data_IF_993112637815
#
_entry.id   IF_993112637815
#
_cell.length_a   1.000
_cell.length_b   1.000
_cell.length_c   1.000
_cell.angle_alpha   90.00
_cell.angle_beta   90.00
_cell.angle_gamma   90.00
#
_symmetry.space_group_name_H-M   'P 1'
#
loop_
_entity.id
_entity.type
_entity.pdbx_description
1 polymer ?
#
# COMPACT_ATOMS: atom_id res chain seq x y z
N UNK A 1 -41.77 17.03 -47.80
CA UNK A 1 -40.12 17.62 -46.87
C UNK A 1 -40.17 17.63 -46.17
N UNK A 2 -40.98 16.09 -45.61
CA UNK A 2 -40.71 15.90 -44.21
C UNK A 2 -39.82 15.15 -43.33
N UNK A 3 -39.10 13.97 -44.70
CA UNK A 3 -38.07 13.09 -44.69
C UNK A 3 -36.46 13.33 -44.74
N UNK A 4 -36.52 14.33 -44.74
CA UNK A 4 -35.07 14.39 -45.06
C UNK A 4 -34.16 15.35 -43.79
N UNK A 5 -35.12 15.52 -42.67
CA UNK A 5 -35.05 15.88 -41.30
C UNK A 5 -34.68 14.64 -40.52
N UNK A 6 -34.74 13.89 -40.53
CA UNK A 6 -34.89 12.35 -39.57
C UNK A 6 -33.60 11.77 -40.24
N UNK A 7 -33.54 11.85 -41.27
CA UNK A 7 -31.80 11.52 -41.49
C UNK A 7 -30.63 11.88 -40.99
N UNK A 8 -30.83 13.15 -41.07
CA UNK A 8 -29.29 14.38 -40.20
C UNK A 8 -29.45 14.11 -38.97
N UNK A 9 -30.59 13.97 -38.20
CA UNK A 9 -30.56 13.81 -36.76
C UNK A 9 -29.94 12.22 -35.98
N UNK A 10 -30.10 11.63 -36.88
CA UNK A 10 -29.86 9.85 -36.78
C UNK A 10 -28.02 10.00 -37.15
N UNK A 11 -27.71 10.93 -38.37
CA UNK A 11 -25.70 11.14 -38.17
C UNK A 11 -25.11 11.56 -37.20
N UNK A 12 -25.77 12.42 -36.52
CA UNK A 12 -25.43 13.31 -35.53
C UNK A 12 -24.96 12.60 -34.30
N UNK A 13 -25.99 11.27 -33.81
CA UNK A 13 -25.76 10.69 -32.78
C UNK A 13 -25.08 9.52 -32.61
N UNK A 14 -24.18 9.32 -34.13
CA UNK A 14 -23.28 8.16 -33.90
C UNK A 14 -22.01 8.88 -34.14
N UNK A 15 -21.96 10.30 -34.30
CA UNK A 15 -20.50 10.37 -34.22
C UNK A 15 -19.84 10.92 -32.65
N UNK A 16 -20.47 10.67 -32.17
CA UNK A 16 -20.67 10.82 -30.20
C UNK A 16 -20.08 9.62 -29.36
N UNK A 17 -19.91 8.71 -30.14
CA UNK A 17 -19.39 7.15 -29.44
C UNK A 17 -17.98 7.16 -29.96
N UNK A 18 -17.21 8.07 -29.59
CA UNK A 18 -15.81 7.99 -29.82
C UNK A 18 -15.01 6.81 -28.77
N UNK A 19 -14.82 6.53 -29.14
CA UNK A 19 -13.84 5.21 -28.62
C UNK A 19 -13.26 5.45 -27.41
N UNK A 20 -13.40 5.09 -26.20
CA UNK A 20 -12.25 4.73 -25.17
C UNK A 20 -11.22 4.43 -25.76
N UNK A 21 -10.00 5.49 -25.68
CA UNK A 21 -8.93 4.73 -25.97
C UNK A 21 -8.29 4.10 -24.75
N UNK A 22 -8.59 2.60 -25.00
CA UNK A 22 -7.81 1.99 -23.97
C UNK A 22 -6.02 2.80 -23.84
N UNK A 23 -6.02 3.29 -22.70
CA UNK A 23 -4.75 4.18 -22.34
C UNK A 23 -3.71 2.72 -22.59
N UNK A 24 -2.91 2.12 -23.22
CA UNK A 24 -2.11 1.02 -23.06
C UNK A 24 -0.67 1.64 -22.30
N UNK A 25 -1.09 1.06 -21.25
CA UNK A 25 0.41 1.33 -20.19
C UNK A 25 1.29 0.78 -20.89
N UNK A 26 2.61 1.94 -21.41
CA UNK A 26 3.44 1.33 -22.35
C UNK A 26 4.90 0.40 -21.03
N UNK A 27 4.59 -0.74 -21.30
CA UNK A 27 5.57 -1.46 -20.45
C UNK A 27 6.92 -0.53 -19.93
N UNK A 28 6.76 -0.55 -18.66
CA UNK A 28 8.44 0.23 -18.65
C UNK A 28 9.50 -0.73 -18.79
N UNK A 29 10.57 -0.40 -19.28
CA UNK A 29 11.88 -1.36 -19.47
C UNK A 29 12.39 -2.24 -18.80
N UNK A 30 13.35 -2.83 -19.26
CA UNK A 30 13.85 -4.26 -18.68
C UNK A 30 14.63 -3.92 -17.14
N UNK A 31 13.97 -4.42 -16.38
CA UNK A 31 14.06 -4.48 -14.55
C UNK A 31 13.78 -3.63 -13.66
N UNK A 32 11.99 -3.16 -14.01
CA UNK A 32 11.13 -3.06 -13.13
C UNK A 32 9.85 -3.74 -13.33
N UNK A 33 9.73 -4.63 -12.54
CA UNK A 33 8.45 -5.39 -12.32
C UNK A 33 7.03 -4.20 -11.86
N UNK A 34 6.52 -3.08 -13.05
CA UNK A 34 5.68 -2.30 -12.49
C UNK A 34 4.59 -2.65 -12.89
N UNK A 35 3.81 -3.93 -12.58
CA UNK A 35 2.81 -4.46 -12.40
C UNK A 35 1.71 -3.61 -11.30
N UNK A 36 0.39 -3.70 -11.32
CA UNK A 36 -0.17 -2.49 -10.43
C UNK A 36 -0.36 -3.18 -8.61
N UNK A 37 0.26 -4.11 -8.23
CA UNK A 37 0.69 -4.46 -7.22
C UNK A 37 2.39 -4.09 -6.84
N UNK A 38 3.12 -4.01 -7.21
CA UNK A 38 4.81 -3.42 -6.82
C UNK A 38 4.74 -2.17 -5.69
N UNK A 39 4.24 -0.81 -6.12
CA UNK A 39 4.08 -0.05 -5.60
C UNK A 39 2.73 0.33 -5.25
N UNK A 40 2.00 0.35 -3.96
CA UNK A 40 0.67 1.01 -3.97
C UNK A 40 0.54 2.14 -2.78
N UNK A 41 0.03 2.88 -3.00
CA UNK A 41 -0.18 4.10 -1.91
C UNK A 41 -1.54 4.51 -1.57
N UNK A 42 -1.76 4.63 -0.10
CA UNK A 42 -3.16 5.26 0.28
C UNK A 42 -2.37 6.69 1.19
N UNK A 43 -3.24 7.22 1.64
CA UNK A 43 -3.34 8.05 2.78
C UNK A 43 -3.94 7.82 4.20
N UNK A 44 -3.63 8.10 5.44
CA UNK A 44 -4.53 7.82 6.35
C UNK A 44 -4.55 9.60 7.13
N UNK A 45 -6.09 9.19 8.20
CA UNK A 45 -6.11 10.38 8.61
C UNK A 45 -6.80 10.34 9.82
N UNK A 46 -6.24 10.34 11.15
CA UNK A 46 -6.60 10.39 12.29
C UNK A 46 -7.33 11.22 13.01
N UNK A 47 -7.52 12.32 12.07
CA UNK A 47 -8.05 13.67 13.04
C UNK A 47 -9.26 13.42 13.92
N UNK A 48 -10.14 12.66 12.98
CA UNK A 48 -11.87 12.59 13.35
C UNK A 48 -11.74 11.46 14.39
N UNK A 49 -10.58 10.82 15.26
CA UNK A 49 -11.03 9.72 16.07
C UNK A 49 -10.54 10.15 17.52
N UNK A 50 -11.72 10.93 17.73
CA UNK A 50 -12.54 11.57 18.82
C UNK A 50 -12.81 10.02 19.62
N UNK A 51 -13.31 9.13 19.51
CA UNK A 51 -13.48 7.49 20.24
C UNK A 51 -12.88 6.80 20.05
N UNK A 52 -11.80 6.82 19.72
CA UNK A 52 -10.63 5.89 19.42
C UNK A 52 -10.92 4.69 18.51
N UNK A 53 -11.79 5.05 17.87
CA UNK A 53 -11.91 4.63 16.41
C UNK A 53 -10.19 4.16 15.80
N UNK A 54 -9.88 3.42 14.76
CA UNK A 54 -8.55 3.40 14.55
C UNK A 54 -8.92 3.03 13.13
N UNK A 55 -7.86 3.63 12.08
CA UNK A 55 -8.04 2.84 10.54
C UNK A 55 -7.12 1.47 10.72
N UNK A 56 -7.58 0.91 9.56
CA UNK A 56 -6.55 -0.17 9.34
C UNK A 56 -6.47 -0.61 8.16
N UNK A 57 -4.71 -1.36 7.37
CA UNK A 57 -4.41 -1.56 6.76
C UNK A 57 -4.43 -3.04 6.25
N UNK A 58 -5.44 -3.80 5.65
CA UNK A 58 -5.68 -5.10 4.80
C UNK A 58 -4.79 -5.16 3.93
N UNK A 59 -3.61 -5.97 4.09
CA UNK A 59 -2.99 -6.71 2.88
C UNK A 59 -2.91 -8.17 2.49
N UNK A 60 -3.36 -8.77 1.24
CA UNK A 60 -3.32 -10.03 1.09
C UNK A 60 -2.43 -10.25 -0.20
N UNK A 61 -1.77 -11.27 0.32
CA UNK A 61 -0.66 -12.13 -1.04
C UNK A 61 -1.97 -13.15 -1.63
N UNK A 62 -2.16 -12.59 -2.99
CA UNK A 62 -2.88 -13.28 -3.57
C UNK A 62 -2.61 -14.93 -3.66
N UNK A 63 -1.33 -15.16 -3.73
CA UNK A 63 -0.45 -16.37 -3.87
C UNK A 63 -0.39 -16.97 -5.86
N UNK A 64 -0.18 -16.07 -6.42
CA UNK A 64 0.02 -15.76 -7.63
C UNK A 64 0.91 -16.36 -8.23
N UNK A 65 2.58 -16.25 -7.33
CA UNK A 65 3.17 -16.91 -7.25
C UNK A 65 3.73 -18.08 -6.67
N UNK A 66 3.87 -19.16 -7.12
CA UNK A 66 4.47 -20.24 -6.80
C UNK A 66 3.02 -21.38 -6.29
N UNK A 67 4.13 -22.47 -5.68
CA UNK A 67 2.87 -23.34 -5.21
C UNK A 67 1.93 -23.13 -3.94
N UNK A 68 0.95 -22.85 -3.96
CA UNK A 68 0.03 -22.39 -2.66
C UNK A 68 0.30 -23.08 -1.92
N UNK A 69 0.43 -24.59 -2.00
CA UNK A 69 1.05 -25.72 -1.23
C UNK A 69 2.28 -25.84 -0.06
N UNK A 70 3.14 -25.14 -0.61
CA UNK A 70 4.46 -24.70 -0.48
C UNK A 70 4.64 -24.08 0.44
N UNK A 71 5.00 -24.17 1.88
CA UNK A 71 4.96 -23.20 2.70
C UNK A 71 6.51 -22.24 2.57
N UNK A 72 7.17 -22.43 1.56
CA UNK A 72 7.90 -22.35 1.09
C UNK A 72 8.32 -21.30 -0.50
N UNK A 73 7.17 -21.32 -0.81
CA UNK A 73 6.80 -20.55 -2.09
C UNK A 73 5.49 -19.67 -2.43
N UNK A 74 5.51 -18.91 -2.97
CA UNK A 74 4.91 -17.84 -2.93
C UNK A 74 4.43 -17.00 -1.78
N UNK A 75 5.62 -16.88 -0.93
CA UNK A 75 6.33 -15.96 0.15
C UNK A 75 6.86 -14.91 -0.53
N UNK A 76 5.94 -13.75 0.22
CA UNK A 76 6.02 -12.18 0.26
C UNK A 76 6.44 -11.64 0.93
N UNK A 77 7.56 -9.98 1.27
CA UNK A 77 7.46 -8.91 1.59
C UNK A 77 6.89 -8.21 1.36
N UNK A 78 5.80 -7.23 2.30
CA UNK A 78 5.04 -5.88 2.09
C UNK A 78 5.93 -4.95 2.92
N UNK A 79 6.89 -4.58 2.06
CA UNK A 79 7.43 -3.38 2.88
C UNK A 79 6.70 -2.24 2.94
N UNK A 80 6.30 -1.94 4.22
CA UNK A 80 5.61 -0.34 4.80
C UNK A 80 6.53 0.45 5.10
N UNK A 81 6.00 1.61 4.69
CA UNK A 81 6.84 2.75 5.10
C UNK A 81 5.44 4.29 5.22
N UNK A 82 5.71 4.22 6.16
CA UNK A 82 5.23 5.73 6.63
C UNK A 82 5.56 6.30 7.01
N UNK A 83 5.05 7.85 6.13
CA UNK A 83 4.96 9.61 6.28
C UNK A 83 4.41 9.86 7.18
N UNK A 84 4.59 11.28 7.22
CA UNK A 84 3.79 12.45 7.88
C UNK A 84 3.18 13.43 7.26
N UNK A 85 2.57 14.57 6.88
CA UNK A 85 2.24 15.49 6.15
C UNK A 85 3.35 16.69 6.01
N UNK A 86 4.35 16.46 6.53
CA UNK A 86 5.61 17.30 6.04
C UNK A 86 6.38 16.32 5.52
N UNK A 87 6.59 15.51 5.05
CA UNK A 87 7.25 14.18 4.45
C UNK A 87 8.14 13.75 4.83
N UNK A 88 8.33 13.38 6.00
CA UNK A 88 9.62 13.15 7.16
C UNK A 88 8.68 11.13 7.18
N UNK A 89 9.58 10.47 6.71
CA UNK A 89 10.00 8.98 7.36
C UNK A 89 9.71 8.73 8.47
N UNK A 90 8.42 8.30 9.45
CA UNK A 90 8.24 7.97 11.04
C UNK A 90 8.58 6.66 11.37
N UNK A 91 7.89 5.76 10.93
CA UNK A 91 8.11 4.25 10.77
C UNK A 91 8.10 3.74 9.89
N UNK A 92 8.82 2.54 9.52
CA UNK A 92 8.74 1.48 7.95
C UNK A 92 9.05 0.30 9.08
N UNK A 93 8.59 -1.06 8.36
CA UNK A 93 8.66 -2.42 8.34
C UNK A 93 8.32 -3.03 7.44
N UNK A 94 8.84 -4.33 7.60
CA UNK A 94 8.67 -5.31 6.55
C UNK A 94 8.06 -6.59 7.10
N UNK A 95 6.46 -6.73 6.75
CA UNK A 95 5.86 -8.06 7.13
C UNK A 95 6.07 -9.46 6.17
N UNK A 96 5.84 -10.16 6.65
CA UNK A 96 6.08 -11.58 6.12
C UNK A 96 4.19 -11.52 5.39
N UNK A 97 4.12 -12.47 4.53
CA UNK A 97 2.82 -12.79 4.15
C UNK A 97 2.78 -14.16 3.20
N UNK A 98 2.56 -15.36 3.60
CA UNK A 98 2.59 -16.65 2.65
C UNK A 98 1.34 -16.31 1.77
N UNK A 99 1.26 -17.42 0.50
CA UNK A 99 0.74 -17.40 -0.06
C UNK A 99 -1.30 -17.21 0.25
N UNK A 100 -2.00 -16.71 -0.07
CA UNK A 100 -3.22 -16.55 0.12
C UNK A 100 -3.20 -16.18 1.68
N UNK A 101 -2.16 -15.23 2.57
CA UNK A 101 -2.46 -14.61 3.54
C UNK A 101 -2.93 -13.46 3.41
N UNK A 102 -3.86 -12.70 5.10
CA UNK A 102 -4.42 -11.96 4.95
C UNK A 102 -3.82 -11.10 6.11
N UNK A 103 -2.49 -10.23 6.10
CA UNK A 103 -2.42 -9.48 7.67
C UNK A 103 -3.22 -8.11 7.84
N UNK A 104 -3.62 -7.84 8.62
CA UNK A 104 -4.26 -6.85 8.99
C UNK A 104 -3.50 -5.65 9.96
N UNK A 105 -3.24 -4.70 9.70
CA UNK A 105 -2.28 -3.96 10.59
C UNK A 105 -3.55 -2.58 11.22
N UNK A 106 -3.53 -2.19 12.15
CA UNK A 106 -3.74 -1.16 12.92
C UNK A 106 -2.64 -0.17 12.50
N UNK A 107 -3.37 1.12 11.96
CA UNK A 107 -2.82 2.61 11.81
C UNK A 107 -1.87 2.90 13.02
N UNK A 108 -2.74 3.26 14.19
CA UNK A 108 -2.61 4.00 15.85
C UNK A 108 -1.20 2.57 16.06
N UNK A 109 -1.69 1.78 16.31
CA UNK A 109 -1.11 0.66 17.21
C UNK A 109 -0.23 0.01 16.79
N UNK A 110 0.34 -0.13 15.27
CA UNK A 110 1.28 -0.95 14.66
C UNK A 110 1.96 0.09 13.65
N UNK A 111 1.54 0.82 12.86
CA UNK A 111 2.11 1.55 11.94
C UNK A 111 2.42 3.03 12.54
N UNK A 112 2.53 3.47 13.49
CA UNK A 112 2.22 4.67 14.18
C UNK A 112 2.55 4.72 15.59
N UNK A 113 2.72 3.36 15.74
CA UNK A 113 3.05 3.75 17.09
C UNK A 113 4.29 4.04 18.09
N UNK A 114 5.56 3.84 17.52
CA UNK A 114 6.25 4.32 17.37
C UNK A 114 7.37 5.56 16.45
N UNK A 115 6.61 6.55 16.40
CA UNK A 115 7.41 7.53 15.40
C UNK A 115 8.58 7.79 15.68
N UNK A 116 9.61 7.91 15.08
CA UNK A 116 10.83 8.62 15.20
C UNK A 116 10.49 10.59 15.69
N UNK A 117 9.69 11.01 15.35
CA UNK A 117 9.11 12.66 16.23
C UNK A 117 8.68 12.48 16.98
N UNK A 118 8.32 11.53 17.53
CA UNK A 118 7.89 11.43 19.03
C UNK A 118 6.42 11.85 18.54
N UNK A 119 5.63 11.93 20.27
CA UNK A 119 4.31 11.68 20.85
C UNK A 119 3.99 13.84 20.46
N UNK A 120 2.68 13.74 20.38
CA UNK A 120 1.38 13.08 19.40
C UNK A 120 1.80 13.30 17.78
N UNK A 121 1.53 11.35 17.63
CA UNK A 121 1.77 10.96 16.24
C UNK A 121 0.85 12.27 15.14
N UNK A 122 1.73 12.19 14.13
CA UNK A 122 0.84 12.85 13.10
C UNK A 122 -0.29 12.25 12.95
N UNK A 123 -2.00 13.65 12.32
CA UNK A 123 -2.85 12.75 12.45
C UNK A 123 -3.05 12.58 10.89
N UNK A 124 -2.03 12.39 10.11
CA UNK A 124 -2.48 12.70 8.47
C UNK A 124 -1.30 11.82 8.13
N UNK A 125 -0.99 11.46 6.56
CA UNK A 125 0.13 10.99 6.45
C UNK A 125 -0.50 10.37 4.85
N UNK A 126 0.82 9.42 4.88
CA UNK A 126 0.88 8.75 3.22
C UNK A 126 1.29 7.27 3.79
N UNK A 127 0.71 5.85 3.73
CA UNK A 127 1.82 4.70 3.82
C UNK A 127 1.95 4.33 2.42
N UNK A 128 2.64 3.87 1.98
CA UNK A 128 3.47 3.62 0.89
C UNK A 128 3.71 1.75 1.23
N UNK A 129 3.27 1.21 0.35
CA UNK A 129 3.32 -0.54 0.61
C UNK A 129 4.40 -0.98 -0.84
N UNK A 130 5.58 -1.76 -0.90
CA UNK A 130 6.32 -2.28 -1.83
C UNK A 130 6.23 -3.57 -1.52
N UNK A 131 6.03 -4.55 -2.51
CA UNK A 131 5.80 -5.71 -2.69
C UNK A 131 7.08 -6.15 -3.13
N UNK A 132 7.92 -7.40 -2.61
CA UNK A 132 9.05 -7.67 -2.39
C UNK A 132 9.09 -8.70 -2.28
N UNK A 133 9.86 -10.22 -3.65
CA UNK A 133 9.71 -11.52 -2.99
C UNK A 133 11.37 -11.99 -2.59
N UNK A 134 11.33 -12.32 -1.31
CA UNK A 134 13.05 -12.17 -0.14
C UNK A 134 12.69 -13.82 0.70
N UNK A 135 13.62 -14.32 1.01
CA UNK A 135 13.29 -15.30 2.07
C UNK A 135 13.56 -14.90 3.25
N UNK A 136 13.75 -13.13 3.45
CA UNK A 136 13.85 -12.38 5.16
C UNK A 136 13.57 -11.52 4.33
N UNK A 137 12.47 -10.69 5.32
CA UNK A 137 11.88 -9.49 5.13
C UNK A 137 12.41 -8.55 6.14
N UNK A 138 13.07 -7.74 5.05
CA UNK A 138 13.75 -6.41 5.70
C UNK A 138 13.52 -5.34 4.92
N UNK A 139 12.88 -4.42 5.77
CA UNK A 139 11.96 -2.68 4.62
C UNK A 139 13.44 -2.01 4.28
N UNK A 140 14.62 -2.04 4.98
CA UNK A 140 15.76 -1.26 4.26
C UNK A 140 16.52 -1.95 3.06
N UNK A 141 16.35 -3.02 2.49
CA UNK A 141 16.29 -3.29 1.51
C UNK A 141 15.23 -3.88 0.28
N UNK A 142 15.24 -3.61 -1.30
CA UNK A 142 14.49 -3.82 -2.04
C UNK A 142 15.20 -3.95 -3.34
N UNK A 143 15.03 -5.49 -3.30
CA UNK A 143 15.69 -6.57 -3.78
C UNK A 143 15.21 -7.03 -5.26
N UNK A 144 13.97 -7.48 -5.18
CA UNK A 144 12.86 -8.43 -5.97
C UNK A 144 11.47 -7.90 -5.95
N UNK A 145 11.35 -6.14 -6.13
CA UNK A 145 10.09 -5.86 -6.27
C UNK A 145 9.23 -6.78 -7.34
N UNK A 146 8.11 -6.86 -6.78
CA UNK A 146 6.72 -8.27 -7.53
C UNK A 146 5.36 -7.27 -7.31
N UNK A 147 4.58 -7.87 -7.79
CA UNK A 147 3.10 -6.94 -8.05
C UNK A 147 2.11 -8.11 -7.10
N UNK A 148 2.55 -9.09 -6.23
CA UNK A 148 2.01 -10.32 -6.03
C UNK A 148 0.65 -9.51 -4.46
N UNK A 149 1.10 -8.18 -3.88
CA UNK A 149 0.12 -7.81 -2.88
C UNK A 149 -0.97 -6.55 -3.14
N UNK A 150 -1.70 -6.88 -2.88
CA UNK A 150 -2.81 -6.43 -2.93
C UNK A 150 -3.15 -5.98 -1.42
N UNK A 151 -3.76 -4.15 -1.09
CA UNK A 151 -3.88 -3.77 0.07
C UNK A 151 -4.89 -2.79 -0.30
N UNK A 152 -5.42 -1.98 1.13
CA UNK A 152 -6.77 -1.54 1.08
C UNK A 152 -7.19 -1.30 2.28
N UNK A 153 -7.34 0.11 2.62
CA UNK A 153 -7.55 0.79 4.08
C UNK A 153 -8.57 1.38 4.28
N UNK A 154 -9.08 1.72 5.31
CA UNK A 154 -9.99 1.91 5.79
C UNK A 154 -9.83 3.72 6.69
N UNK A 155 -11.05 4.59 5.94
CA UNK A 155 -10.94 5.78 6.29
C UNK A 155 -12.01 5.97 6.99
N UNK A 156 -11.92 6.52 8.68
CA UNK A 156 -12.78 7.44 9.56
C UNK A 156 -13.07 8.82 8.96
N UNK A 157 -14.41 8.86 8.51
CA UNK A 157 -15.17 9.91 8.47
C UNK A 157 -16.52 10.86 9.60
N UNK A 158 -16.02 11.70 9.70
CA UNK A 158 -17.14 12.44 10.42
C UNK A 158 -17.67 13.25 9.69
N UNK A 159 -18.78 12.96 9.04
CA UNK A 159 -19.70 14.16 8.19
C UNK A 159 -20.54 15.02 9.09
N UNK A 160 -21.05 14.12 10.53
CA UNK A 160 -21.63 15.20 11.36
C UNK A 160 -21.17 14.66 12.47
N UNK A 161 -21.35 15.69 13.27
CA UNK A 161 -20.93 15.39 14.96
C UNK A 161 -21.73 14.72 15.39
N UNK A 162 -20.53 13.58 15.93
CA UNK A 162 -21.07 12.41 16.91
C UNK A 162 -21.25 11.30 16.08
N UNK A 163 -21.24 11.40 14.52
CA UNK A 163 -21.79 10.36 13.73
C UNK A 163 -20.26 10.19 13.02
N UNK A 164 -20.06 8.61 12.87
CA UNK A 164 -18.54 7.79 12.06
C UNK A 164 -19.15 7.87 11.37
N UNK A 165 -18.49 7.45 10.04
CA UNK A 165 -18.68 6.54 8.93
C UNK A 165 -17.39 5.96 8.61
N UNK A 166 -17.16 4.89 8.43
CA UNK A 166 -16.00 3.89 7.78
C UNK A 166 -16.11 3.49 6.40
N UNK A 167 -14.90 4.13 5.21
CA UNK A 167 -15.22 3.63 4.37
C UNK A 167 -13.85 2.67 4.07
N UNK A 168 -13.95 1.25 2.90
CA UNK A 168 -12.83 1.25 2.70
C UNK A 168 -12.24 1.23 1.21
N UNK A 169 -11.33 1.29 1.08
CA UNK A 169 -10.72 1.85 -0.71
C UNK A 169 -9.60 0.88 -0.84
N UNK A 170 -9.20 0.26 -2.10
CA UNK A 170 -7.85 0.11 -2.47
C UNK A 170 -6.61 1.17 -2.25
N UNK A 171 -5.85 0.84 -2.39
CA UNK A 171 -4.43 1.46 -2.05
C UNK A 171 -4.20 1.68 -3.83
N UNK A 172 -4.18 2.61 -4.22
CA UNK A 172 -3.50 3.48 -5.43
C UNK A 172 -2.54 3.08 -6.04
N UNK A 173 -2.36 2.25 -6.87
CA UNK A 173 -1.20 1.72 -7.43
C UNK A 173 0.24 3.13 -8.09
N UNK A 174 0.65 3.19 -7.67
CA UNK A 174 1.89 4.20 -8.27
C UNK A 174 2.94 3.64 -9.15
N UNK A 175 3.70 4.73 -9.89
CA UNK A 175 5.43 4.56 -10.25
C UNK A 175 6.47 4.01 -9.33
N UNK A 176 6.58 3.06 -9.10
CA UNK A 176 8.10 2.68 -8.51
C UNK A 176 8.99 3.59 -9.05
N UNK A 177 9.75 4.27 -9.02
CA UNK A 177 10.63 4.84 -10.31
C UNK A 177 12.10 4.13 -9.19
N UNK A 178 13.19 4.38 -9.94
CA UNK A 178 14.19 4.01 -9.76
C UNK A 178 15.01 4.44 -8.83
N UNK A 179 14.61 6.05 -8.44
CA UNK A 179 14.90 6.80 -7.18
C UNK A 179 13.59 6.55 -6.20
N UNK A 180 12.71 6.50 -6.08
CA UNK A 180 12.21 6.20 -5.05
C UNK A 180 12.38 4.69 -4.36
N UNK A 181 12.30 3.54 -5.29
CA UNK A 181 13.12 2.10 -4.77
C UNK A 181 14.33 2.34 -3.95
N UNK A 182 15.51 3.08 -4.70
CA UNK A 182 16.73 3.63 -3.43
C UNK A 182 16.56 4.41 -2.61
N UNK A 183 15.89 5.87 -2.55
CA UNK A 183 14.81 5.98 -1.14
C UNK A 183 14.60 5.55 0.00
N UNK A 184 13.80 4.65 -0.48
CA UNK A 184 12.68 4.19 0.63
C UNK A 184 13.61 2.98 1.76
N UNK A 185 14.41 2.30 1.05
CA UNK A 185 15.61 1.50 2.15
C UNK A 185 16.15 2.26 2.67
N UNK A 186 16.98 3.73 2.04
CA UNK A 186 17.64 3.96 2.55
C UNK A 186 17.20 5.28 3.60
N UNK A 187 15.84 5.85 3.94
CA UNK A 187 15.45 6.54 4.54
C UNK A 187 15.11 5.57 5.81
N UNK A 188 14.37 4.61 5.54
CA UNK A 188 14.39 3.49 6.59
C UNK A 188 15.54 2.96 7.30
N UNK A 189 16.67 2.43 6.74
CA UNK A 189 17.71 2.30 7.61
C UNK A 189 18.17 3.72 8.22
N UNK A 190 18.13 4.65 7.74
CA UNK A 190 18.34 5.63 8.52
C UNK A 190 17.58 5.92 9.62
N UNK A 191 16.07 5.79 9.62
CA UNK A 191 15.32 6.08 10.52
C UNK A 191 15.54 5.20 11.77
N UNK A 192 16.27 3.78 11.51
CA UNK A 192 16.74 2.67 12.42
C UNK A 192 18.36 3.09 13.11
N UNK A 193 18.44 3.89 12.29
CA UNK A 193 19.93 3.66 12.92
C UNK A 193 20.27 5.07 13.49
N UNK A 194 18.88 5.56 13.92
CA UNK A 194 19.63 6.49 15.17
C UNK A 194 19.65 5.56 16.31
N UNK A 195 19.35 4.96 16.79
CA UNK A 195 19.50 3.99 17.86
C UNK A 195 18.38 4.33 19.02
N UNK A 196 17.57 5.01 18.60
CA UNK A 196 16.37 5.57 19.53
C UNK A 196 14.97 4.08 20.03
N UNK A 197 15.25 3.16 19.13
CA UNK A 197 15.04 1.96 18.84
C UNK A 197 13.46 2.49 18.24
N UNK A 198 12.84 3.70 18.17
CA UNK A 198 12.13 4.39 17.25
C UNK A 198 11.88 3.69 15.62
N UNK A 199 11.03 4.73 15.19
CA UNK A 199 10.74 4.22 13.45
C UNK A 199 10.54 2.94 12.97
N UNK A 200 10.17 2.11 13.88
CA UNK A 200 10.05 0.30 13.56
C UNK A 200 8.85 0.26 13.99
N UNK A 201 7.73 0.04 12.75
CA UNK A 201 6.58 -0.31 12.82
C UNK A 201 6.09 -2.33 12.96
N UNK A 202 5.61 -2.34 14.23
CA UNK A 202 5.24 -3.70 14.53
C UNK A 202 3.77 -4.67 12.60
N UNK A 203 4.18 -5.41 12.54
CA UNK A 203 3.59 -6.34 12.00
C UNK A 203 2.75 -7.05 12.54
N UNK A 204 2.46 -7.00 13.70
CA UNK A 204 1.37 -7.45 14.57
C UNK A 204 1.88 -9.00 15.31
N UNK A 205 1.58 -9.62 15.79
CA UNK A 205 2.38 -10.97 16.95
C UNK A 205 1.88 -11.54 15.69
N UNK A 206 3.30 -12.45 15.67
CA UNK A 206 4.26 -13.23 14.83
C UNK A 206 2.94 -14.40 15.23
N UNK A 207 2.13 -14.72 13.67
CA UNK A 207 1.59 -16.10 13.90
C UNK A 207 2.56 -17.32 13.72
N UNK A 208 2.59 -18.21 15.69
CA UNK A 208 2.98 -19.26 15.39
C UNK A 208 3.67 -20.10 14.41
N UNK A 209 2.53 -20.17 12.81
CA UNK A 209 2.78 -20.77 11.83
C UNK A 209 3.85 -20.58 11.16
N UNK A 210 3.86 -18.75 11.42
CA UNK A 210 5.41 -17.68 10.68
C UNK A 210 6.91 -18.12 11.54
N UNK A 211 6.74 -18.56 12.26
CA UNK A 211 7.77 -18.23 13.55
C UNK A 211 9.28 -18.89 12.69
N UNK A 212 8.86 -19.48 12.09
CA UNK A 212 10.19 -19.87 11.38
C UNK A 212 11.15 -19.23 10.37
N UNK A 213 10.42 -18.00 10.10
CA UNK A 213 11.37 -16.86 9.69
C UNK A 213 11.62 -15.82 10.30
N UNK A 214 12.11 -15.55 11.51
CA UNK A 214 12.79 -14.95 12.40
C UNK A 214 13.18 -13.66 12.14
N UNK A 215 12.59 -12.34 11.77
CA UNK A 215 13.55 -11.44 11.57
C UNK A 215 14.10 -11.03 12.54
N UNK A 216 15.90 -10.95 12.20
CA UNK A 216 16.94 -10.45 12.93
C UNK A 216 17.20 -9.37 12.14
#
# INVERSE_FOLDING_TARGET
MKTIKIAVLILAVVALCSPMFAQTISAAGPGSDTGPGVYQLNYFSNRNNAAGADQTVRIINSGSSGDPLSPTQGFNCANIYTFDDTQEMLECCSCPLSANDLLTLSVNNQLMQNPLTGFPAPSNGVIKIVSDYKTKCNAEVLTNPNWQLLAYGTHIQQPVTGQFVTTETAFTPGYLSSQEQAFLPLACSFVHFLGTGKGKCDCGPADPSHNSFSAN
#
